data_IF_084363568099
#
_entry.id   IF_084363568099
#
_cell.length_a   1.000
_cell.length_b   1.000
_cell.length_c   1.000
_cell.angle_alpha   90.00
_cell.angle_beta   90.00
_cell.angle_gamma   90.00
#
_symmetry.space_group_name_H-M   'P 1'
#
loop_
_entity.id
_entity.type
_entity.pdbx_description
1 polymer ?
#
# COMPACT_ATOMS: atom_id res chain seq x y z
N UNK A 1 -45.97 6.07 -43.92
CA UNK A 1 -44.48 5.47 -43.46
C UNK A 1 -44.10 5.67 -42.13
N UNK A 2 -44.50 4.55 -41.18
CA UNK A 2 -44.49 5.22 -39.74
C UNK A 2 -43.55 4.14 -39.39
N UNK A 3 -42.18 3.99 -39.61
CA UNK A 3 -41.18 2.97 -39.14
C UNK A 3 -41.19 3.06 -37.42
N UNK A 4 -41.39 2.47 -36.47
CA UNK A 4 -41.13 2.24 -34.88
C UNK A 4 -39.84 2.00 -34.49
N UNK A 5 -38.97 2.81 -33.58
CA UNK A 5 -37.70 2.67 -33.22
C UNK A 5 -38.03 1.07 -32.63
N UNK A 6 -37.14 -0.11 -33.14
CA UNK A 6 -36.73 -0.94 -32.57
C UNK A 6 -35.30 -1.04 -32.46
N UNK A 7 -35.22 -1.13 -30.97
CA UNK A 7 -34.18 0.04 -30.24
C UNK A 7 -34.47 -0.80 -28.29
N UNK A 8 -35.43 -1.35 -28.65
CA UNK A 8 -35.55 -2.12 -27.21
C UNK A 8 -34.75 -3.49 -27.24
N UNK A 9 -33.59 -3.38 -26.84
CA UNK A 9 -32.86 -4.97 -27.13
C UNK A 9 -33.27 -5.83 -26.04
N UNK A 10 -34.04 -6.93 -26.45
CA UNK A 10 -34.58 -8.03 -25.58
C UNK A 10 -33.41 -8.34 -24.56
N UNK A 11 -33.49 -8.62 -23.42
CA UNK A 11 -33.02 -8.79 -22.43
C UNK A 11 -32.33 -9.99 -22.60
N UNK A 12 -31.44 -10.45 -22.45
CA UNK A 12 -30.62 -11.59 -22.74
C UNK A 12 -31.66 -12.74 -22.06
N UNK A 13 -31.04 -13.92 -23.18
CA UNK A 13 -32.09 -14.80 -22.27
C UNK A 13 -31.66 -15.45 -20.88
N UNK A 14 -32.50 -15.70 -19.94
CA UNK A 14 -32.16 -15.84 -18.77
C UNK A 14 -30.76 -17.16 -18.51
N UNK A 15 -30.42 -17.72 -19.44
CA UNK A 15 -29.33 -18.81 -19.32
C UNK A 15 -28.33 -18.26 -19.87
N UNK A 16 -28.38 -17.21 -20.80
CA UNK A 16 -26.66 -16.60 -21.16
C UNK A 16 -26.20 -15.17 -20.34
N UNK A 17 -26.82 -14.96 -18.83
CA UNK A 17 -26.62 -13.84 -18.18
C UNK A 17 -25.98 -14.98 -16.54
N UNK A 18 -24.67 -13.84 -15.87
CA UNK A 18 -25.10 -14.83 -14.42
C UNK A 18 -25.90 -14.69 -13.76
N UNK A 19 -26.32 -15.56 -12.78
CA UNK A 19 -27.66 -15.23 -11.93
C UNK A 19 -26.88 -14.55 -10.54
N UNK A 20 -27.45 -14.09 -9.83
CA UNK A 20 -27.49 -13.56 -8.57
C UNK A 20 -27.26 -15.22 -7.63
N UNK A 21 -26.49 -14.95 -6.85
CA UNK A 21 -26.52 -16.18 -5.42
C UNK A 21 -27.60 -16.27 -5.12
N UNK A 22 -29.25 -15.43 -5.18
CA UNK A 22 -30.46 -15.66 -4.57
C UNK A 22 -31.42 -16.34 -5.79
N UNK A 23 -30.90 -15.64 -7.20
CA UNK A 23 -31.33 -16.61 -8.07
C UNK A 23 -30.81 -18.25 -8.14
N UNK A 24 -29.64 -18.24 -7.83
CA UNK A 24 -28.94 -19.34 -7.39
C UNK A 24 -29.39 -20.43 -6.00
N UNK A 25 -30.34 -19.76 -5.30
CA UNK A 25 -30.53 -19.86 -4.15
C UNK A 25 -31.83 -20.70 -3.97
N UNK A 26 -32.77 -20.14 -4.94
CA UNK A 26 -33.75 -20.10 -5.34
C UNK A 26 -34.64 -21.38 -6.25
N UNK A 27 -33.43 -21.54 -7.17
CA UNK A 27 -33.59 -22.30 -8.37
C UNK A 27 -33.28 -23.74 -7.61
N UNK A 28 -32.46 -23.88 -6.45
CA UNK A 28 -31.96 -24.95 -5.76
C UNK A 28 -33.21 -26.33 -5.60
N UNK A 29 -33.89 -25.92 -5.31
CA UNK A 29 -35.36 -26.45 -4.81
C UNK A 29 -35.85 -27.60 -6.26
N UNK A 30 -35.72 -26.61 -7.54
CA UNK A 30 -35.80 -27.31 -8.51
C UNK A 30 -34.80 -26.90 -9.36
N UNK A 31 -34.25 -27.76 -9.65
CA UNK A 31 -33.04 -27.77 -10.25
C UNK A 31 -33.21 -28.03 -11.89
N UNK A 32 -32.75 -26.89 -13.19
CA UNK A 32 -32.91 -26.89 -14.40
C UNK A 32 -32.05 -26.82 -15.05
N UNK A 33 -31.56 -27.40 -16.52
CA UNK A 33 -30.11 -26.62 -17.27
C UNK A 33 -29.98 -25.53 -17.23
N UNK A 34 -31.42 -24.88 -16.97
CA UNK A 34 -31.05 -23.04 -17.28
C UNK A 34 -30.54 -22.81 -15.76
N UNK A 35 -30.43 -23.37 -14.55
CA UNK A 35 -30.10 -23.46 -13.31
C UNK A 35 -28.61 -23.46 -13.32
N UNK A 36 -27.94 -24.44 -14.29
CA UNK A 36 -26.60 -25.10 -14.77
C UNK A 36 -25.74 -24.13 -15.64
N UNK A 37 -26.35 -23.10 -16.64
CA UNK A 37 -26.10 -22.10 -17.18
C UNK A 37 -25.68 -20.78 -16.43
N UNK A 38 -26.64 -21.02 -15.27
CA UNK A 38 -26.70 -19.58 -14.73
C UNK A 38 -25.40 -20.33 -13.12
N UNK A 39 -25.11 -20.88 -13.32
CA UNK A 39 -24.55 -21.06 -11.90
C UNK A 39 -23.23 -20.72 -12.45
N UNK A 40 -23.09 -21.77 -13.90
CA UNK A 40 -21.75 -21.66 -14.96
C UNK A 40 -20.92 -19.96 -15.06
N UNK A 41 -22.38 -19.61 -15.52
CA UNK A 41 -21.61 -18.03 -15.43
C UNK A 41 -21.31 -17.56 -14.00
N UNK A 42 -22.38 -17.41 -13.48
CA UNK A 42 -21.82 -16.88 -11.86
C UNK A 42 -20.76 -17.44 -10.78
N UNK A 43 -19.95 -18.81 -11.42
CA UNK A 43 -18.72 -19.24 -11.21
C UNK A 43 -17.33 -18.70 -11.96
N UNK A 44 -18.44 -18.39 -13.70
CA UNK A 44 -17.01 -17.83 -14.44
C UNK A 44 -16.47 -16.40 -13.42
N UNK A 45 -17.67 -15.56 -13.55
CA UNK A 45 -16.97 -14.29 -12.97
C UNK A 45 -16.75 -13.80 -11.25
N UNK A 46 -17.10 -14.97 -10.74
CA UNK A 46 -16.39 -15.04 -9.44
C UNK A 46 -15.54 -15.30 -9.18
N UNK A 47 -14.87 -16.09 -9.96
CA UNK A 47 -13.45 -16.77 -10.15
C UNK A 47 -12.57 -15.72 -11.04
N UNK A 48 -12.79 -14.74 -12.18
CA UNK A 48 -12.42 -13.71 -12.61
C UNK A 48 -12.37 -12.15 -11.71
N UNK A 49 -13.49 -12.22 -11.03
CA UNK A 49 -13.43 -11.03 -9.63
C UNK A 49 -12.40 -11.52 -8.93
N UNK A 50 -12.67 -12.91 -8.06
CA UNK A 50 -11.90 -13.44 -7.31
C UNK A 50 -9.70 -13.12 -7.79
N UNK A 51 -9.46 -13.47 -8.83
CA UNK A 51 -8.39 -13.53 -9.54
C UNK A 51 -7.71 -11.80 -9.28
N UNK A 52 -9.05 -11.15 -10.27
CA UNK A 52 -8.45 -9.35 -10.38
C UNK A 52 -8.63 -8.95 -8.83
N UNK A 53 -9.16 -8.97 -8.18
CA UNK A 53 -9.34 -8.74 -6.26
C UNK A 53 -7.47 -9.26 -5.74
N UNK A 54 -7.15 -10.48 -5.93
CA UNK A 54 -5.92 -10.89 -6.00
C UNK A 54 -4.79 -9.83 -6.56
N UNK A 55 -4.62 -10.19 -7.65
CA UNK A 55 -4.08 -9.21 -8.52
C UNK A 55 -3.64 -7.68 -8.25
N UNK A 56 -4.83 -6.76 -7.54
CA UNK A 56 -4.87 -5.42 -6.82
C UNK A 56 -3.88 -6.09 -5.37
N UNK A 57 -4.53 -6.72 -4.63
CA UNK A 57 -3.89 -6.67 -3.78
C UNK A 57 -2.27 -7.08 -3.41
N UNK A 58 -1.64 -7.55 -4.51
CA UNK A 58 -0.66 -7.97 -4.60
C UNK A 58 -0.04 -6.67 -5.23
N UNK A 59 -0.48 -6.00 -6.03
CA UNK A 59 -0.03 -4.83 -6.58
C UNK A 59 0.21 -3.62 -5.27
N UNK A 60 -0.81 -3.34 -4.34
CA UNK A 60 -0.66 -2.82 -3.29
C UNK A 60 0.51 -3.50 -2.31
N UNK A 61 0.73 -4.64 -1.80
CA UNK A 61 1.51 -4.71 -1.37
C UNK A 61 3.17 -4.70 -1.66
N UNK A 62 3.36 -4.74 -2.95
CA UNK A 62 4.55 -4.61 -3.84
C UNK A 62 4.89 -3.30 -3.65
N UNK A 63 3.57 -2.16 -3.82
CA UNK A 63 3.79 -0.98 -3.73
C UNK A 63 4.31 -0.32 -2.30
N UNK A 64 3.38 -1.17 -0.95
CA UNK A 64 3.93 -1.32 0.35
C UNK A 64 5.39 -1.53 0.83
N UNK A 65 6.16 -2.59 -0.05
CA UNK A 65 7.43 -3.18 0.31
C UNK A 65 8.20 -2.01 0.05
N UNK A 66 8.04 -1.48 -1.48
CA UNK A 66 8.91 -0.15 -2.02
C UNK A 66 9.04 0.65 -1.59
N UNK A 67 7.34 1.35 -0.72
CA UNK A 67 7.72 2.52 0.40
C UNK A 67 8.77 2.23 1.67
N UNK A 68 8.27 0.83 2.36
CA UNK A 68 9.15 0.32 3.38
C UNK A 68 10.53 0.63 3.04
N UNK A 69 11.16 0.02 2.05
CA UNK A 69 12.49 0.33 1.57
C UNK A 69 12.51 1.70 1.24
N UNK A 70 12.32 2.66 0.78
CA UNK A 70 12.50 3.72 0.05
C UNK A 70 12.61 4.54 2.09
N UNK A 71 11.60 4.54 2.49
CA UNK A 71 11.95 4.73 4.27
C UNK A 71 13.02 4.46 4.91
N UNK A 72 13.45 2.91 4.79
CA UNK A 72 14.45 2.35 5.19
C UNK A 72 15.97 2.90 5.13
N UNK A 73 16.00 3.28 3.45
CA UNK A 73 16.95 4.27 3.17
C UNK A 73 16.85 5.60 3.41
N UNK A 74 16.28 6.16 3.86
CA UNK A 74 16.04 7.90 4.39
C UNK A 74 16.51 7.62 5.83
N UNK A 75 15.81 6.23 6.59
CA UNK A 75 16.29 6.33 8.16
C UNK A 75 17.72 6.01 8.08
N UNK A 76 18.32 5.44 7.39
CA UNK A 76 19.83 5.06 7.51
C UNK A 76 20.32 6.28 7.08
N UNK A 77 20.28 7.48 6.42
CA UNK A 77 21.02 8.85 6.06
C UNK A 77 20.49 9.28 7.25
N UNK A 78 19.61 10.05 8.03
CA UNK A 78 18.89 10.33 8.94
C UNK A 78 19.94 9.86 10.09
N UNK A 79 20.04 8.34 10.57
CA UNK A 79 21.45 7.88 11.28
C UNK A 79 22.52 8.18 10.99
N UNK A 80 23.34 8.51 9.84
CA UNK A 80 24.49 8.99 9.36
C UNK A 80 24.65 10.17 9.99
N UNK A 81 23.47 11.22 9.35
CA UNK A 81 23.84 12.82 9.42
C UNK A 81 23.91 12.86 11.18
N UNK A 82 23.00 11.92 12.23
CA UNK A 82 23.13 12.42 13.85
C UNK A 82 24.63 11.82 13.85
N UNK A 83 24.78 10.67 13.27
CA UNK A 83 26.46 10.13 14.06
C UNK A 83 27.34 11.17 13.32
N UNK A 84 27.41 11.54 11.89
CA UNK A 84 28.11 12.89 12.17
C UNK A 84 28.31 14.25 12.95
N UNK A 85 27.33 15.04 13.29
CA UNK A 85 26.80 15.34 14.11
C UNK A 85 27.53 15.42 15.67
N UNK A 86 26.94 14.23 16.01
CA UNK A 86 27.60 13.41 17.13
C UNK A 86 29.29 13.60 17.21
N UNK A 87 29.76 13.23 15.90
CA UNK A 87 30.89 13.40 15.70
C UNK A 87 31.98 14.68 15.94
N UNK A 88 31.23 15.49 15.44
CA UNK A 88 31.60 16.81 15.19
C UNK A 88 31.37 17.47 16.60
N UNK A 89 30.28 17.05 17.30
CA UNK A 89 30.03 17.74 18.60
C UNK A 89 31.13 17.48 19.87
N UNK A 90 31.44 16.05 19.45
CA UNK A 90 33.01 15.35 20.49
C UNK A 90 34.07 15.88 20.33
N UNK A 91 34.16 16.45 19.05
CA UNK A 91 35.52 16.65 18.53
C UNK A 91 35.28 18.35 19.19
N UNK A 92 34.30 19.22 19.02
CA UNK A 92 34.13 20.68 19.66
C UNK A 92 34.65 20.47 21.15
N UNK A 93 33.77 19.95 21.79
CA UNK A 93 33.84 19.36 23.16
C UNK A 93 35.14 19.22 23.83
N UNK A 94 36.02 18.22 23.23
CA UNK A 94 37.21 18.19 23.47
C UNK A 94 37.85 19.52 23.24
N UNK A 95 38.10 20.21 22.09
CA UNK A 95 38.76 20.83 21.54
C UNK A 95 38.43 22.56 22.62
N UNK A 96 37.39 22.43 22.70
CA UNK A 96 36.88 23.73 23.77
C UNK A 96 37.60 23.31 25.60
N UNK A 97 37.40 21.85 25.80
CA UNK A 97 38.11 21.78 27.10
C UNK A 97 39.33 21.82 26.72
N UNK A 98 40.51 21.36 25.83
CA UNK A 98 41.60 21.65 25.89
C UNK A 98 41.81 23.41 25.34
N UNK A 99 41.45 24.00 25.01
CA UNK A 99 41.46 25.32 24.58
C UNK A 99 41.58 26.03 26.25
N UNK A 100 40.32 25.89 26.74
CA UNK A 100 39.89 26.45 28.41
C UNK A 100 40.84 25.84 29.25
N UNK A 101 41.10 24.84 29.12
CA UNK A 101 42.24 24.31 30.33
C UNK A 101 43.88 24.70 30.21
N UNK A 102 43.70 25.13 28.73
CA UNK A 102 45.19 25.54 28.59
C UNK A 102 45.97 26.75 28.60
N UNK A 103 44.63 27.89 27.81
CA UNK A 103 44.97 29.21 28.04
C UNK A 103 43.76 29.92 29.02
N UNK A 104 43.01 29.49 29.45
CA UNK A 104 41.93 30.37 30.75
C UNK A 104 41.98 30.09 31.90
N UNK A 105 42.18 29.10 31.93
CA UNK A 105 42.54 28.31 33.45
C UNK A 105 44.10 28.83 34.20
N UNK A 106 44.73 29.07 33.50
CA UNK A 106 46.36 30.05 33.81
C UNK A 106 46.08 31.40 34.10
N UNK A 107 44.89 32.16 33.17
CA UNK A 107 44.90 33.29 33.12
C UNK A 107 44.12 33.69 34.28
N UNK A 108 42.80 32.87 34.54
CA UNK A 108 41.99 33.24 35.59
C UNK A 108 42.61 33.10 37.07
N UNK A 109 43.41 31.96 37.35
CA UNK A 109 44.22 31.65 38.36
C UNK A 109 45.38 33.47 38.48
N UNK A 110 45.80 33.70 37.42
CA UNK A 110 46.83 35.23 37.38
C UNK A 110 45.83 36.25 37.73
N UNK A 111 44.77 36.44 37.49
CA UNK A 111 43.88 37.18 37.76
C UNK A 111 42.86 37.35 39.49
N UNK A 112 43.10 36.15 39.99
CA UNK A 112 42.59 35.75 40.87
C UNK A 112 43.42 36.12 42.40
N UNK A 113 44.91 36.39 42.20
CA UNK A 113 46.09 36.65 43.03
C UNK A 113 45.73 38.71 42.94
#
# INVERSE_FOLDING_TARGET
>A
MNGAPRDAAEPAPLWERPWSLEEIRKGSQSWSLASDAGLLHFLQEFSQQTISRTHEIKKQVDGLISETKATDCRLHNVFNDFLMLSNTQFIENVSMYLYFKHWYCPLLEEVAK
#
